data_IF_229631540910
#
_entry.id   IF_229631540910
#
_cell.length_a   1.000
_cell.length_b   1.000
_cell.length_c   1.000
_cell.angle_alpha   90.00
_cell.angle_beta   90.00
_cell.angle_gamma   90.00
#
_symmetry.space_group_name_H-M   'P 1'
#
loop_
_entity.id
_entity.type
_entity.pdbx_description
1 polymer ?
#
# COMPACT_ATOMS: atom_id res chain seq x y z
N UNK A 1 46.09 -10.93 7.24
CA UNK A 1 44.35 -10.98 7.19
C UNK A 1 43.86 -10.13 6.51
N UNK A 2 42.83 -10.78 5.08
CA UNK A 2 41.85 -10.23 4.60
C UNK A 2 41.04 -9.66 5.70
N UNK A 3 40.85 -8.41 5.14
CA UNK A 3 39.86 -7.34 5.78
C UNK A 3 38.64 -8.00 4.62
N UNK A 4 37.51 -8.23 5.24
CA UNK A 4 35.86 -8.57 4.78
C UNK A 4 35.66 -7.05 4.24
N UNK A 5 35.76 -7.24 2.93
CA UNK A 5 34.99 -6.51 1.58
C UNK A 5 34.12 -5.19 2.17
N UNK A 6 33.01 -5.98 3.49
CA UNK A 6 31.69 -6.24 3.36
C UNK A 6 31.52 -5.50 5.09
N UNK A 7 33.33 -5.65 6.01
CA UNK A 7 33.23 -4.88 7.27
C UNK A 7 32.76 -3.41 7.55
N UNK A 8 31.71 -3.13 8.07
CA UNK A 8 31.56 -1.25 8.07
C UNK A 8 31.68 -1.28 9.47
N UNK A 9 32.79 -0.11 9.67
CA UNK A 9 32.97 -0.13 11.59
C UNK A 9 31.95 0.52 12.22
N UNK A 10 31.93 0.59 13.38
CA UNK A 10 30.71 0.93 14.26
C UNK A 10 30.96 2.58 14.50
N UNK A 11 32.02 3.16 14.13
CA UNK A 11 31.99 4.74 13.71
C UNK A 11 30.86 5.01 12.29
N UNK A 12 31.50 4.04 11.37
CA UNK A 12 30.85 4.52 10.30
C UNK A 12 29.29 4.24 9.79
N UNK A 13 28.98 3.12 10.98
CA UNK A 13 27.38 2.76 10.88
C UNK A 13 26.73 3.96 11.73
N UNK A 14 27.17 4.86 12.79
CA UNK A 14 26.78 5.57 13.58
C UNK A 14 26.44 6.71 12.57
N UNK A 15 27.40 7.40 11.77
CA UNK A 15 27.71 8.08 10.49
C UNK A 15 26.61 8.07 9.98
N UNK A 16 26.06 6.84 8.76
CA UNK A 16 25.21 6.31 8.28
C UNK A 16 23.99 6.43 9.02
N UNK A 17 23.66 5.92 9.73
CA UNK A 17 22.66 6.11 10.94
C UNK A 17 21.94 7.49 10.68
N UNK A 18 23.22 7.83 11.28
CA UNK A 18 22.79 9.90 11.45
C UNK A 18 22.16 10.42 9.97
N UNK A 19 22.68 10.33 9.11
CA UNK A 19 22.44 10.97 8.15
C UNK A 19 21.38 10.68 7.21
N UNK A 20 21.01 8.91 7.45
CA UNK A 20 19.62 8.58 7.36
C UNK A 20 18.51 8.89 7.63
N UNK A 21 18.93 8.90 9.07
CA UNK A 21 17.84 9.58 10.07
C UNK A 21 17.47 11.04 9.55
N UNK A 22 18.65 11.96 9.48
CA UNK A 22 18.21 13.28 9.08
C UNK A 22 17.45 12.77 7.70
N UNK A 23 17.99 12.48 6.79
CA UNK A 23 16.65 12.12 5.25
C UNK A 23 15.80 12.21 5.52
N UNK A 24 15.24 11.11 6.78
CA UNK A 24 13.86 10.13 6.98
C UNK A 24 13.25 11.08 7.64
N UNK A 25 13.88 12.30 8.37
CA UNK A 25 12.62 13.15 9.38
C UNK A 25 12.37 14.29 8.59
N UNK A 26 13.19 14.00 7.51
CA UNK A 26 13.10 15.93 6.23
C UNK A 26 11.91 15.13 5.79
N UNK A 27 11.62 14.06 5.20
CA UNK A 27 10.62 13.92 4.58
C UNK A 27 9.66 13.71 5.05
N UNK A 28 9.61 12.92 6.40
CA UNK A 28 8.27 12.54 7.29
C UNK A 28 7.68 13.86 7.64
N UNK A 29 8.22 15.07 8.03
CA UNK A 29 8.27 16.32 8.58
C UNK A 29 7.71 16.85 7.46
N UNK A 30 7.84 16.88 5.77
CA UNK A 30 7.29 17.33 4.94
C UNK A 30 5.89 17.24 4.85
N UNK A 31 5.72 15.40 4.79
CA UNK A 31 4.73 14.48 4.74
C UNK A 31 3.32 14.92 5.91
N UNK A 32 4.34 15.07 6.96
CA UNK A 32 2.85 15.19 8.31
C UNK A 32 2.74 16.68 7.93
N UNK A 33 2.68 17.40 7.45
CA UNK A 33 2.37 18.75 7.59
C UNK A 33 0.96 19.23 7.63
N UNK A 34 0.29 19.67 8.32
CA UNK A 34 -0.85 20.30 8.53
C UNK A 34 -1.54 20.71 7.21
N UNK A 35 -2.45 20.99 6.71
CA UNK A 35 -3.05 21.66 5.70
C UNK A 35 -2.64 21.72 4.61
N UNK A 36 -1.56 20.61 3.90
CA UNK A 36 -0.98 20.39 2.68
C UNK A 36 -2.32 20.73 1.36
N UNK A 37 -2.28 21.76 0.57
CA UNK A 37 -2.74 22.47 0.15
C UNK A 37 -2.73 21.84 -1.25
N UNK A 38 -4.30 21.43 -2.59
CA UNK A 38 -4.91 20.50 -3.50
C UNK A 38 -3.27 20.34 -4.46
N UNK A 39 -3.27 22.05 -4.61
CA UNK A 39 -2.14 22.04 -5.51
C UNK A 39 -0.65 21.66 -5.12
N UNK A 40 -0.48 20.82 -3.98
CA UNK A 40 0.57 20.23 -4.17
C UNK A 40 0.56 18.34 -4.58
N UNK A 41 -0.43 17.83 -4.49
CA UNK A 41 -0.98 16.41 -4.49
C UNK A 41 -1.87 16.25 -5.48
N UNK A 42 -3.29 17.61 -6.41
CA UNK A 42 -3.79 17.06 -7.39
C UNK A 42 -2.54 17.74 -8.47
N UNK A 43 -2.92 16.58 -9.67
CA UNK A 43 -2.14 16.83 -10.81
C UNK A 43 -2.96 16.61 -12.36
N UNK A 44 -2.41 16.16 -13.65
CA UNK A 44 -3.08 15.83 -14.32
C UNK A 44 -2.41 14.13 -15.20
N UNK A 45 -2.88 13.82 -15.92
CA UNK A 45 -2.69 12.62 -16.36
C UNK A 45 -1.47 12.86 -17.24
N UNK A 46 -1.03 12.55 -17.61
CA UNK A 46 0.23 12.41 -19.01
C UNK A 46 -0.75 11.74 -20.28
N UNK A 47 -1.11 10.38 -20.12
CA UNK A 47 -2.27 10.33 -21.52
C UNK A 47 -3.27 9.72 -20.14
N UNK A 48 -4.66 10.77 -20.65
CA UNK A 48 -6.05 10.60 -20.28
C UNK A 48 -6.52 8.98 -19.75
N UNK A 49 -5.88 8.35 -21.09
CA UNK A 49 -6.06 6.82 -20.81
C UNK A 49 -5.93 6.09 -19.78
N UNK A 50 -5.15 6.20 -18.97
CA UNK A 50 -4.46 5.88 -18.08
C UNK A 50 -5.32 5.77 -16.85
N UNK A 51 -5.12 4.83 -15.87
CA UNK A 51 -5.69 4.61 -15.12
C UNK A 51 -4.51 5.18 -13.75
N UNK A 52 -3.43 4.64 -13.58
CA UNK A 52 -2.11 4.75 -13.25
C UNK A 52 -1.17 5.29 -14.19
N UNK A 53 -0.10 6.02 -13.45
CA UNK A 53 1.27 6.44 -14.19
C UNK A 53 2.63 6.94 -13.59
N UNK A 54 3.26 5.60 -13.46
CA UNK A 54 4.72 5.67 -12.77
C UNK A 54 5.47 6.56 -13.59
N UNK A 55 5.96 7.67 -12.98
CA UNK A 55 7.05 8.11 -13.88
C UNK A 55 8.55 8.67 -13.23
N UNK A 56 9.32 8.08 -13.60
CA UNK A 56 10.53 8.03 -12.75
C UNK A 56 10.77 7.67 -11.50
N UNK A 57 9.93 6.94 -10.92
CA UNK A 57 9.94 6.74 -9.45
C UNK A 57 11.43 6.31 -8.84
N UNK A 58 11.48 6.36 -7.58
CA UNK A 58 12.42 5.81 -6.98
C UNK A 58 11.90 6.03 -5.31
N UNK A 59 12.27 4.61 -4.55
CA UNK A 59 11.86 4.13 -3.33
C UNK A 59 12.82 3.18 -2.64
N UNK A 60 13.22 3.91 -1.75
CA UNK A 60 14.82 3.50 -1.32
C UNK A 60 14.64 3.17 0.14
N UNK A 61 15.36 2.54 1.09
CA UNK A 61 14.91 2.21 2.27
C UNK A 61 16.94 3.11 2.96
N UNK A 62 16.42 3.38 3.94
CA UNK A 62 17.26 3.98 4.78
C UNK A 62 17.87 3.52 5.72
N UNK A 63 18.64 2.15 6.23
CA UNK A 63 19.25 1.58 6.88
C UNK A 63 19.90 2.51 7.88
N UNK A 64 20.61 2.02 8.79
CA UNK A 64 21.84 1.55 9.66
C UNK A 64 23.15 1.36 8.98
N UNK A 65 23.00 0.53 8.23
CA UNK A 65 24.35 0.43 7.11
C UNK A 65 24.02 1.25 5.78
N UNK A 66 23.74 1.58 5.32
CA UNK A 66 23.55 2.27 4.23
C UNK A 66 21.78 2.62 3.45
N UNK A 67 22.16 2.43 2.20
CA UNK A 67 20.57 3.14 1.61
C UNK A 67 20.70 1.75 0.63
N UNK A 68 19.47 0.97 0.44
CA UNK A 68 18.68 0.25 -0.66
C UNK A 68 18.08 1.04 -1.28
N UNK A 69 18.11 1.07 -2.76
CA UNK A 69 17.77 1.28 -3.88
C UNK A 69 16.83 0.43 -4.35
N UNK A 70 15.67 0.11 -3.59
CA UNK A 70 14.63 -1.01 -4.40
C UNK A 70 13.63 -0.81 -5.36
N UNK A 71 13.30 -0.10 -5.44
CA UNK A 71 12.68 1.30 -7.03
C UNK A 71 13.88 2.18 -7.56
N UNK A 72 14.27 2.21 -8.53
CA UNK A 72 15.35 3.20 -9.26
C UNK A 72 14.96 3.59 -10.57
N UNK A 73 14.49 4.77 -10.20
CA UNK A 73 13.60 5.45 -12.07
C UNK A 73 13.04 4.33 -12.38
N UNK A 74 12.20 3.92 -11.87
CA UNK A 74 11.08 3.53 -12.80
C UNK A 74 9.85 3.93 -13.19
N UNK A 75 9.38 3.72 -14.79
CA UNK A 75 8.61 4.03 -15.74
C UNK A 75 7.67 3.35 -16.17
N UNK A 76 6.19 3.25 -16.10
CA UNK A 76 5.23 2.37 -16.87
C UNK A 76 3.58 2.79 -16.42
N UNK A 77 3.08 2.40 -17.53
CA UNK A 77 1.92 2.85 -17.60
C UNK A 77 0.91 1.90 -17.43
N UNK A 78 -0.74 1.97 -16.45
CA UNK A 78 -1.67 0.60 -16.42
C UNK A 78 -2.62 1.88 -17.02
N UNK A 79 -3.38 1.26 -18.58
CA UNK A 79 -4.02 1.95 -19.16
C UNK A 79 -5.46 1.49 -18.58
N UNK A 80 -6.94 2.39 -18.68
CA UNK A 80 -7.95 2.05 -17.91
C UNK A 80 -8.41 0.66 -18.96
N UNK A 81 -9.23 -0.36 -17.58
CA UNK A 81 -9.60 -1.28 -17.83
C UNK A 81 -8.60 -2.66 -18.43
N UNK A 82 -7.36 -2.06 -18.53
CA UNK A 82 -6.26 -3.47 -18.89
C UNK A 82 -5.70 -3.77 -17.67
N UNK A 83 -5.27 -4.41 -17.99
CA UNK A 83 -4.55 -5.87 -16.79
C UNK A 83 -2.99 -5.91 -17.20
N UNK A 84 -2.79 -4.85 -16.45
CA UNK A 84 -0.62 -4.98 -16.59
C UNK A 84 0.33 -5.91 -15.69
N UNK A 85 1.25 -7.12 -16.34
CA UNK A 85 1.74 -8.14 -15.37
C UNK A 85 3.19 -7.25 -15.32
N UNK A 86 3.73 -7.25 -13.83
CA UNK A 86 5.30 -6.98 -13.63
C UNK A 86 5.84 -8.20 -13.41
N UNK A 87 6.68 -8.77 -14.04
CA UNK A 87 7.28 -9.33 -13.96
C UNK A 87 9.40 -9.59 -13.53
N UNK A 88 9.61 -9.99 -12.96
CA UNK A 88 11.21 -10.12 -12.65
C UNK A 88 11.29 -11.25 -11.21
N UNK A 89 12.72 -10.87 -11.08
CA UNK A 89 13.19 -11.73 -10.54
C UNK A 89 12.78 -11.99 -9.06
N UNK A 90 13.05 -12.87 -7.91
CA UNK A 90 12.92 -12.35 -6.63
C UNK A 90 13.41 -11.17 -5.82
N UNK A 91 12.91 -10.02 -5.25
CA UNK A 91 13.97 -9.23 -5.11
C UNK A 91 13.96 -8.03 -5.69
N UNK A 92 13.61 -8.42 -6.75
CA UNK A 92 13.85 -6.96 -7.51
C UNK A 92 13.12 -6.12 -7.52
N UNK A 93 12.21 -5.93 -6.52
CA UNK A 93 11.36 -4.59 -6.14
C UNK A 93 10.46 -4.82 -6.62
N UNK A 94 9.06 -5.60 -7.46
CA UNK A 94 8.05 -5.69 -7.79
C UNK A 94 7.04 -5.14 -6.90
N UNK A 95 7.18 -5.67 -5.03
CA UNK A 95 6.43 -5.38 -4.03
C UNK A 95 6.40 -3.83 -3.84
N UNK A 96 7.52 -3.76 -3.73
CA UNK A 96 8.02 -2.32 -3.00
C UNK A 96 7.01 -1.61 -4.08
N UNK A 97 7.29 -1.52 -5.54
CA UNK A 97 6.48 -0.44 -6.61
C UNK A 97 5.28 -0.33 -6.28
N UNK A 98 4.62 -1.69 -5.94
CA UNK A 98 2.71 -1.36 -6.02
C UNK A 98 2.78 -1.19 -4.46
N UNK A 99 3.65 -1.46 -3.25
CA UNK A 99 3.37 -0.53 -1.76
C UNK A 99 3.65 0.87 -2.39
N UNK A 100 4.43 1.26 -2.98
CA UNK A 100 4.70 2.43 -3.22
C UNK A 100 3.53 3.52 -3.87
N UNK A 101 2.49 2.67 -4.79
CA UNK A 101 1.26 3.54 -5.36
C UNK A 101 0.24 3.37 -4.47
N UNK A 102 0.40 2.17 -3.02
CA UNK A 102 -0.29 2.40 -1.63
C UNK A 102 0.05 3.11 -0.44
N UNK A 103 1.30 4.04 -0.73
CA UNK A 103 1.94 4.45 0.14
C UNK A 103 2.10 3.43 1.62
N UNK A 104 2.35 2.52 1.33
CA UNK A 104 2.74 1.32 2.40
C UNK A 104 3.72 0.43 3.03
N UNK A 105 4.90 1.44 1.78
CA UNK A 105 6.07 0.87 2.08
C UNK A 105 6.58 1.74 3.74
N UNK A 106 7.29 0.55 4.30
CA UNK A 106 7.76 0.72 6.04
C UNK A 106 8.42 1.96 6.25
N UNK A 107 7.46 3.23 7.09
CA UNK A 107 8.22 3.97 7.16
C UNK A 107 8.54 4.14 8.98
N UNK A 108 9.65 4.54 9.42
CA UNK A 108 10.69 5.78 8.37
C UNK A 108 10.99 4.97 7.64
N UNK A 109 11.82 3.86 7.48
CA UNK A 109 13.07 3.71 6.91
C UNK A 109 12.79 3.52 5.28
N UNK A 110 11.69 3.67 4.63
CA UNK A 110 11.09 3.23 3.43
C UNK A 110 11.01 4.65 2.73
N UNK A 111 10.97 4.98 1.80
CA UNK A 111 10.85 6.58 1.40
C UNK A 111 10.86 6.17 -0.05
N UNK A 112 9.62 6.60 -0.94
CA UNK A 112 9.43 7.45 -2.48
C UNK A 112 9.90 9.07 -2.31
N UNK A 113 11.09 8.52 -2.86
CA UNK A 113 11.81 10.04 -2.95
C UNK A 113 12.17 10.79 -3.92
N UNK A 114 11.40 10.15 -4.73
CA UNK A 114 11.64 10.99 -6.19
C UNK A 114 10.82 10.28 -7.54
N UNK A 115 9.78 11.42 -8.32
CA UNK A 115 9.20 11.12 -9.17
C UNK A 115 7.67 10.99 -8.67
N UNK A 116 6.65 10.39 -9.62
CA UNK A 116 5.43 10.97 -9.80
C UNK A 116 4.91 9.72 -9.85
N UNK A 117 4.11 9.25 -9.22
CA UNK A 117 2.94 8.22 -9.15
C UNK A 117 1.36 8.64 -9.30
N UNK A 118 1.09 9.25 -10.55
CA UNK A 118 -0.54 9.68 -10.62
C UNK A 118 -1.55 8.25 -10.55
N UNK A 119 -2.22 8.83 -10.00
CA UNK A 119 -3.76 8.08 -10.35
C UNK A 119 -4.93 8.63 -10.22
N UNK A 120 -5.44 8.31 -11.33
CA UNK A 120 -7.06 8.68 -12.06
C UNK A 120 -8.20 8.09 -11.36
N UNK A 121 -8.90 8.65 -10.53
CA UNK A 121 -10.65 8.99 -9.94
C UNK A 121 -11.51 8.80 -10.77
N UNK A 122 -11.14 9.38 -12.20
CA UNK A 122 -12.30 9.98 -13.07
C UNK A 122 -12.31 11.20 -12.19
N UNK A 123 -12.39 11.55 -11.14
CA UNK A 123 -12.86 13.26 -10.76
C UNK A 123 -12.12 13.98 -10.72
N UNK A 124 -11.25 13.17 -10.19
CA UNK A 124 -9.39 13.68 -9.42
C UNK A 124 -8.12 12.99 -9.85
N UNK A 125 -6.97 13.57 -10.28
CA UNK A 125 -6.19 12.86 -10.45
C UNK A 125 -4.98 13.04 -9.39
N UNK A 126 -4.66 12.22 -8.65
CA UNK A 126 -3.56 12.32 -7.85
C UNK A 126 -2.40 11.88 -7.83
N UNK A 127 -1.33 13.06 -7.17
CA UNK A 127 0.81 12.69 -7.04
C UNK A 127 0.04 12.12 -6.26
N UNK A 128 0.35 10.57 -6.20
CA UNK A 128 0.31 9.57 -4.74
C UNK A 128 1.34 9.85 -3.90
N UNK A 129 2.89 10.30 -4.57
CA UNK A 129 3.73 10.65 -3.53
C UNK A 129 3.91 11.50 -2.83
N UNK A 130 3.01 12.56 -3.17
CA UNK A 130 2.56 13.91 -2.39
C UNK A 130 1.56 13.83 -1.50
N UNK A 131 0.82 12.99 -1.94
CA UNK A 131 -0.53 12.88 -1.28
C UNK A 131 -0.57 12.47 -0.08
N UNK A 132 -1.50 13.67 1.27
CA UNK A 132 -1.66 13.66 2.70
C UNK A 132 -2.01 11.74 2.96
N UNK A 133 -2.14 11.57 4.13
CA UNK A 133 -2.52 10.00 5.07
C UNK A 133 -3.65 10.25 4.76
N UNK A 134 -4.37 11.68 5.15
CA UNK A 134 -5.99 11.29 5.36
C UNK A 134 -6.21 11.04 4.05
N UNK A 135 -5.72 11.95 2.99
CA UNK A 135 -6.60 11.69 1.70
C UNK A 135 -6.31 10.21 1.34
N UNK A 136 -5.23 9.40 1.24
CA UNK A 136 -4.72 8.16 1.29
C UNK A 136 -6.04 6.98 1.76
N UNK A 137 -6.29 7.78 2.98
CA UNK A 137 -7.26 6.92 3.71
C UNK A 137 -8.89 6.72 2.81
N UNK A 138 -9.22 7.76 2.27
CA UNK A 138 -10.51 7.90 1.48
C UNK A 138 -10.10 7.14 0.12
N UNK A 139 -8.88 6.78 -0.24
CA UNK A 139 -8.65 6.17 -1.40
C UNK A 139 -8.92 5.08 -0.97
N UNK A 140 -7.93 4.30 -0.35
CA UNK A 140 -7.87 2.89 0.16
C UNK A 140 -9.40 2.25 0.72
N UNK A 141 -9.24 0.98 -0.24
CA UNK A 141 -10.20 0.45 -0.07
C UNK A 141 -11.57 0.90 -0.97
N UNK A 142 -11.40 2.01 -1.54
CA UNK A 142 -12.56 2.34 -2.30
C UNK A 142 -12.20 2.27 -3.58
N UNK A 143 -11.12 3.29 -4.36
CA UNK A 143 -10.59 3.26 -5.17
C UNK A 143 -9.44 2.80 -5.23
N UNK A 144 -8.79 2.57 -4.35
CA UNK A 144 -7.33 1.85 -4.67
C UNK A 144 -7.33 0.38 -3.58
N UNK A 145 -6.85 -0.72 -3.82
CA UNK A 145 -7.33 -1.83 -2.93
C UNK A 145 -5.66 -2.61 -3.57
N UNK A 146 -5.66 -3.85 -2.84
CA UNK A 146 -4.43 -4.51 -2.56
C UNK A 146 -4.83 -5.80 -2.04
N UNK A 147 -4.37 -6.99 -2.79
CA UNK A 147 -4.28 -8.27 -2.18
C UNK A 147 -2.68 -8.80 -1.67
N UNK A 148 -2.31 -8.98 -0.62
CA UNK A 148 -1.33 -9.52 -0.06
C UNK A 148 -0.91 -10.81 -0.75
N UNK A 149 0.03 -11.07 -0.75
CA UNK A 149 0.70 -12.14 -1.28
C UNK A 149 0.41 -13.67 0.27
N UNK A 150 0.73 -12.81 1.66
CA UNK A 150 0.14 -13.84 2.33
C UNK A 150 -1.07 -13.71 3.23
N UNK A 151 -2.09 -13.98 2.39
CA UNK A 151 -3.63 -13.94 2.97
C UNK A 151 -3.76 -14.78 4.75
N UNK A 152 -2.99 -15.52 4.93
CA UNK A 152 -3.02 -15.97 6.23
C UNK A 152 -2.55 -15.62 7.31
N UNK A 153 -2.24 -14.33 7.41
CA UNK A 153 -1.82 -13.07 8.34
C UNK A 153 -2.56 -12.25 7.92
N UNK A 154 -3.32 -11.76 7.08
CA UNK A 154 -4.18 -10.78 6.83
C UNK A 154 -5.35 -10.34 8.15
N UNK A 155 -5.72 -11.35 8.67
CA UNK A 155 -6.87 -11.28 9.18
C UNK A 155 -6.43 -11.77 10.95
N UNK A 156 -7.15 -10.82 11.38
CA UNK A 156 -7.13 -10.80 13.19
C UNK A 156 -7.12 -11.82 13.63
N UNK A 157 -6.79 -12.77 14.36
CA UNK A 157 -7.44 -14.22 14.63
C UNK A 157 -8.37 -14.03 16.18
N UNK A 158 -8.41 -12.88 16.45
CA UNK A 158 -9.32 -12.61 17.83
C UNK A 158 -10.56 -12.00 17.38
N UNK A 159 -11.20 -12.10 16.30
CA UNK A 159 -12.18 -11.05 15.94
C UNK A 159 -12.45 -11.75 14.59
N UNK A 160 -14.06 -12.01 14.75
CA UNK A 160 -14.53 -12.88 13.47
C UNK A 160 -15.00 -12.44 12.56
N UNK A 161 -14.60 -13.02 11.46
CA UNK A 161 -14.52 -12.38 10.15
C UNK A 161 -15.79 -11.78 9.68
N UNK A 162 -17.44 -11.86 9.87
CA UNK A 162 -18.08 -10.98 9.75
C UNK A 162 -17.06 -9.25 10.20
N UNK A 163 -17.10 -9.34 11.37
CA UNK A 163 -16.63 -7.88 12.07
C UNK A 163 -15.99 -7.42 11.34
N UNK A 164 -14.57 -7.98 10.80
CA UNK A 164 -13.62 -7.51 9.94
C UNK A 164 -13.80 -6.94 9.13
N UNK A 165 -14.90 -7.85 7.85
CA UNK A 165 -15.40 -7.16 6.36
C UNK A 165 -16.37 -6.03 6.52
N UNK A 166 -17.59 -5.86 8.00
CA UNK A 166 -18.04 -5.19 8.25
C UNK A 166 -17.15 -3.48 8.37
N UNK A 167 -15.94 -3.46 9.17
CA UNK A 167 -15.46 -2.39 9.43
C UNK A 167 -14.93 -1.89 8.21
N UNK A 168 -14.87 -2.07 6.92
CA UNK A 168 -14.75 -2.15 6.02
C UNK A 168 -15.66 -1.26 5.31
N UNK A 169 -16.95 -2.16 4.79
CA UNK A 169 -18.25 -1.47 4.76
C UNK A 169 -18.59 0.02 4.92
N UNK A 170 -18.05 0.19 6.78
CA UNK A 170 -18.98 1.03 7.79
C UNK A 170 -17.92 2.54 7.39
N UNK A 171 -16.94 1.75 7.06
CA UNK A 171 -15.78 2.89 6.79
C UNK A 171 -16.19 3.63 5.82
N UNK A 172 -16.09 3.13 4.30
CA UNK A 172 -16.59 3.72 3.48
C UNK A 172 -17.90 4.31 2.96
N UNK A 173 -19.00 3.51 4.01
CA UNK A 173 -20.73 4.02 4.06
C UNK A 173 -21.19 4.25 5.63
N UNK A 174 -20.98 5.05 5.94
CA UNK A 174 -21.20 5.45 7.53
C UNK A 174 -22.53 5.89 7.36
N UNK A 175 -23.81 6.02 6.34
CA UNK A 175 -24.95 5.97 6.84
C UNK A 175 -25.58 4.38 6.48
N UNK A 176 -24.63 3.67 5.78
CA UNK A 176 -26.10 2.37 6.19
C UNK A 176 -25.87 1.54 7.55
N UNK A 177 -27.37 1.30 7.85
CA UNK A 177 -27.52 0.28 9.43
C UNK A 177 -26.67 -1.09 9.21
N UNK A 178 -26.69 -1.12 10.53
CA UNK A 178 -25.82 -2.71 10.81
C UNK A 178 -26.11 -3.71 10.14
N UNK A 179 -27.73 -3.90 9.91
CA UNK A 179 -28.40 -4.77 9.03
C UNK A 179 -27.81 -4.87 7.48
N UNK A 180 -27.57 -4.11 6.82
CA UNK A 180 -27.46 -3.43 5.72
C UNK A 180 -25.79 -3.55 5.35
N UNK A 181 -25.02 -3.37 6.32
CA UNK A 181 -23.53 -3.20 6.47
C UNK A 181 -23.51 -5.26 6.31
N UNK A 182 -23.85 -5.85 7.71
CA UNK A 182 -23.90 -7.27 7.32
C UNK A 182 -24.17 -7.81 6.10
N UNK A 183 -26.03 -7.75 5.60
CA UNK A 183 -26.06 -8.02 3.96
C UNK A 183 -25.04 -7.97 3.02
N UNK A 184 -24.05 -6.89 3.30
CA UNK A 184 -23.37 -6.38 2.02
C UNK A 184 -22.10 -7.60 2.19
N UNK A 185 -21.49 -8.04 3.18
CA UNK A 185 -20.63 -8.51 3.55
C UNK A 185 -20.94 -10.00 3.95
N UNK A 186 -21.82 -10.46 3.74
CA UNK A 186 -22.84 -11.89 3.36
C UNK A 186 -22.93 -11.98 1.97
N UNK A 187 -23.36 -11.30 1.16
CA UNK A 187 -23.08 -10.67 -0.33
C UNK A 187 -21.40 -10.94 -0.77
N UNK A 188 -20.64 -10.29 -0.22
CA UNK A 188 -19.30 -10.22 -0.56
C UNK A 188 -18.76 -11.74 -0.79
N UNK A 189 -19.41 -12.35 0.58
CA UNK A 189 -18.48 -13.90 0.99
C UNK A 189 -19.68 -15.04 -0.43
N UNK A 190 -20.73 -14.55 -0.58
CA UNK A 190 -20.80 -15.38 -1.30
C UNK A 190 -20.28 -15.41 -3.12
N UNK A 191 -20.45 -13.95 -3.39
CA UNK A 191 -19.60 -13.66 -4.75
C UNK A 191 -17.95 -14.27 -4.76
N UNK A 192 -17.06 -14.56 -2.92
CA UNK A 192 -16.35 -15.31 -3.62
C UNK A 192 -16.23 -16.67 -3.39
N UNK A 193 -17.11 -17.23 -3.43
CA UNK A 193 -17.94 -18.92 -3.25
C UNK A 193 -17.62 -19.67 -2.01
N UNK A 194 -17.97 -18.70 -0.98
CA UNK A 194 -18.19 -19.11 0.17
C UNK A 194 -19.62 -19.99 0.31
N UNK A 195 -19.75 -21.13 0.40
CA UNK A 195 -20.92 -21.40 0.34
C UNK A 195 -22.16 -21.28 1.44
N UNK A 196 -21.29 -22.09 2.85
CA UNK A 196 -21.95 -20.80 4.22
C UNK A 196 -21.41 -19.83 4.26
N UNK A 197 -22.38 -18.39 3.65
CA UNK A 197 -21.87 -17.18 4.13
C UNK A 197 -21.77 -17.21 5.37
N UNK A 198 -23.45 -16.88 5.61
CA UNK A 198 -23.68 -16.87 7.04
C UNK A 198 -22.87 -17.58 8.28
N UNK A 199 -22.89 -18.55 7.84
CA UNK A 199 -21.81 -19.60 9.28
C UNK A 199 -20.61 -18.97 9.28
N UNK A 200 -19.61 -18.68 7.99
CA UNK A 200 -18.51 -17.73 8.32
C UNK A 200 -18.67 -16.72 8.76
N UNK A 201 -19.72 -15.90 8.28
CA UNK A 201 -19.61 -14.50 9.21
C UNK A 201 -19.37 -14.16 10.46
N UNK A 202 -19.65 -15.79 10.85
CA UNK A 202 -19.80 -15.85 12.32
C UNK A 202 -18.72 -16.79 13.56
N UNK A 203 -17.75 -17.03 11.98
CA UNK A 203 -16.29 -17.83 12.35
C UNK A 203 -15.40 -16.68 12.41
N UNK A 204 -14.46 -17.47 13.27
CA UNK A 204 -13.30 -16.68 13.69
C UNK A 204 -11.87 -17.28 12.47
N UNK A 205 -10.95 -16.53 12.10
CA UNK A 205 -9.91 -17.31 11.14
C UNK A 205 -9.51 -18.65 11.29
N UNK A 206 -8.98 -19.13 12.41
CA UNK A 206 -8.93 -20.09 12.43
C UNK A 206 -9.29 -21.77 12.17
N UNK A 207 -11.00 -21.34 12.39
CA UNK A 207 -11.76 -22.24 11.82
C UNK A 207 -12.33 -22.36 10.50
N UNK A 208 -11.52 -21.59 9.54
CA UNK A 208 -11.43 -21.21 8.33
C UNK A 208 -10.31 -22.55 8.25
N UNK A 209 -10.77 -23.24 6.83
CA UNK A 209 -9.91 -23.71 5.40
C UNK A 209 -8.82 -22.72 5.25
N UNK A 210 -7.86 -23.41 4.47
CA UNK A 210 -6.47 -22.23 4.02
C UNK A 210 -7.65 -21.53 2.87
N UNK A 211 -7.83 -22.52 1.75
CA UNK A 211 -8.59 -21.91 1.08
C UNK A 211 -10.07 -21.68 0.75
N UNK A 212 -10.66 -21.26 2.20
CA UNK A 212 -11.34 -20.28 2.61
C UNK A 212 -10.77 -18.78 3.05
N UNK A 213 -9.84 -19.25 3.93
CA UNK A 213 -8.97 -17.48 3.75
C UNK A 213 -8.69 -16.98 3.28
N UNK A 214 -8.06 -17.75 1.58
CA UNK A 214 -7.68 -16.46 0.69
C UNK A 214 -8.51 -16.26 0.05
N UNK A 215 -9.99 -16.49 0.09
CA UNK A 215 -11.30 -16.33 -0.40
C UNK A 215 -12.16 -14.77 0.16
N UNK A 216 -11.68 -15.05 1.70
CA UNK A 216 -12.22 -14.15 2.71
C UNK A 216 -11.16 -13.34 2.51
#
# INVERSE_FOLDING_TARGET
GKKNANYISAKETKRISKENRKITNEIEKKRNRKNIPESEYITTMKNPENVVEFDNVHTYFFTDIGTVKAVDGVSFEIPQGKTVGVVGESGCGKSVTSLSLMQLVQRPQGQTVEGEIRFNTGDKVYNIVNTPTSEMQKLRGNELSMIFQEPMTALNPVFRIGEQVDEITKLHNPDMSKEQVKARTIEMLKLVGIANSEGVYKMYPHELSGGMLQRV
#
